data_IF_016580785380
#
_entry.id   IF_016580785380
#
_cell.length_a   1.000
_cell.length_b   1.000
_cell.length_c   1.000
_cell.angle_alpha   90.00
_cell.angle_beta   90.00
_cell.angle_gamma   90.00
#
_symmetry.space_group_name_H-M   'P 1'
#
loop_
_entity.id
_entity.type
_entity.pdbx_description
1 polymer ?
#
# COMPACT_ATOMS: atom_id res chain seq x y z
N UNK A 1 -3.88 9.13 8.17
CA UNK A 1 -4.47 8.50 7.16
C UNK A 1 -5.64 7.67 6.97
N UNK A 2 -6.77 8.14 5.77
CA UNK A 2 -8.11 7.18 5.74
C UNK A 2 -8.21 5.99 6.46
N UNK A 3 -9.35 5.54 6.61
CA UNK A 3 -9.35 4.20 6.95
C UNK A 3 -9.60 3.60 5.96
N UNK A 4 -10.06 1.70 5.97
CA UNK A 4 -10.14 0.54 5.30
C UNK A 4 -11.19 0.90 4.51
N UNK A 5 -12.26 1.84 4.63
CA UNK A 5 -13.93 1.47 4.23
C UNK A 5 -13.90 2.92 3.63
N UNK A 6 -12.73 4.03 3.27
CA UNK A 6 -12.41 4.83 2.59
C UNK A 6 -11.96 4.91 1.27
N UNK A 7 -11.36 3.29 1.00
CA UNK A 7 -10.52 3.07 0.16
C UNK A 7 -11.85 3.07 -1.49
N UNK A 8 -12.00 4.21 -2.16
CA UNK A 8 -13.03 4.17 -2.82
C UNK A 8 -12.50 3.60 -4.35
N UNK A 9 -13.17 3.27 -5.07
CA UNK A 9 -12.99 2.47 -6.59
C UNK A 9 -11.79 3.44 -7.36
N UNK A 10 -11.24 3.25 -8.15
CA UNK A 10 -10.74 4.25 -9.07
C UNK A 10 -10.69 3.70 -10.54
N UNK A 11 -11.77 4.46 -10.91
CA UNK A 11 -12.15 4.01 -12.50
C UNK A 11 -13.42 2.59 -12.80
N UNK A 12 -13.86 2.55 -11.17
CA UNK A 12 -15.04 1.32 -11.27
C UNK A 12 -13.63 0.69 -11.12
N UNK A 13 -12.63 -0.07 -11.23
CA UNK A 13 -11.78 -0.95 -10.10
C UNK A 13 -11.31 -0.41 -8.65
N UNK A 14 -12.24 -1.51 -8.15
CA UNK A 14 -11.95 -1.83 -6.55
C UNK A 14 -10.55 -1.13 -6.40
N UNK A 15 -10.14 -0.76 -5.02
CA UNK A 15 -8.79 -0.07 -5.00
C UNK A 15 -8.58 -1.45 -3.70
N UNK A 16 -7.53 -2.45 -3.33
CA UNK A 16 -7.11 -3.08 -2.46
C UNK A 16 -5.85 -2.65 -1.13
N UNK A 17 -5.28 -1.80 -2.03
CA UNK A 17 -4.49 -1.19 -0.94
C UNK A 17 -4.23 0.33 -1.33
N UNK A 18 -3.38 1.20 -0.46
CA UNK A 18 -2.64 2.53 -1.17
C UNK A 18 -1.89 1.91 -0.37
N UNK A 19 -0.67 3.16 -0.85
CA UNK A 19 0.92 3.07 0.02
C UNK A 19 1.46 4.27 -0.21
N UNK A 20 1.63 5.27 0.87
CA UNK A 20 2.02 6.75 0.63
C UNK A 20 3.61 6.40 0.68
N UNK A 21 4.19 7.81 0.06
CA UNK A 21 5.41 8.20 -0.06
C UNK A 21 5.76 8.95 1.59
N UNK A 22 5.29 10.11 1.72
CA UNK A 22 5.01 10.61 3.20
C UNK A 22 5.32 10.07 4.05
N UNK A 23 6.74 10.88 5.11
CA UNK A 23 6.53 10.39 6.41
C UNK A 23 6.27 11.26 7.60
N UNK A 24 5.76 11.38 8.51
CA UNK A 24 5.29 12.73 9.29
C UNK A 24 5.67 11.70 10.61
N UNK A 25 5.91 12.60 11.79
CA UNK A 25 5.80 12.31 13.54
C UNK A 25 4.14 12.28 13.75
N UNK A 26 3.51 12.81 12.85
CA UNK A 26 2.30 13.07 13.09
C UNK A 26 0.87 12.11 12.80
N UNK A 27 0.03 11.20 13.06
CA UNK A 27 -0.24 10.48 12.83
C UNK A 27 -1.58 10.68 11.81
N UNK A 28 -2.44 11.90 11.97
CA UNK A 28 -2.96 12.40 10.95
C UNK A 28 -2.71 12.52 9.56
N UNK A 29 -1.13 13.19 9.16
CA UNK A 29 -0.47 12.86 8.35
C UNK A 29 0.51 12.05 7.68
N UNK A 30 0.16 10.87 8.07
CA UNK A 30 1.02 9.49 7.49
C UNK A 30 0.57 9.07 6.51
N UNK A 31 -0.34 9.69 5.41
CA UNK A 31 0.09 9.29 4.26
C UNK A 31 -0.44 10.89 3.60
N UNK A 32 0.38 11.48 2.94
CA UNK A 32 0.64 12.45 1.90
C UNK A 32 1.72 12.20 0.84
N UNK A 33 1.48 12.87 0.00
CA UNK A 33 2.65 12.81 -1.35
C UNK A 33 2.10 11.62 -2.30
N UNK A 34 2.94 11.38 -3.36
CA UNK A 34 2.72 10.19 -3.99
C UNK A 34 1.55 9.00 -3.36
N UNK A 35 1.07 8.15 -3.90
CA UNK A 35 0.13 7.30 -3.69
C UNK A 35 0.34 5.89 -4.30
N UNK A 36 0.82 5.36 -4.13
CA UNK A 36 0.93 3.74 -5.25
C UNK A 36 -0.60 2.77 -4.61
N UNK A 37 -1.29 2.57 -5.40
CA UNK A 37 -2.63 2.25 -5.60
C UNK A 37 -2.53 0.62 -5.91
N UNK A 38 -2.82 -0.06 -5.43
CA UNK A 38 -3.03 -1.65 -5.59
C UNK A 38 -4.32 -2.48 -5.89
N UNK A 39 -4.56 -2.53 -6.84
CA UNK A 39 -5.86 -3.57 -7.12
C UNK A 39 -5.68 -4.47 -6.43
N UNK A 40 -6.73 -5.59 -6.54
CA UNK A 40 -7.26 -6.71 -6.39
C UNK A 40 -6.60 -7.73 -7.20
N UNK A 41 -5.80 -8.94 -6.65
CA UNK A 41 -5.12 -9.76 -7.13
C UNK A 41 -3.52 -9.33 -7.84
N UNK A 42 -3.01 -8.11 -7.24
CA UNK A 42 -2.10 -7.35 -7.84
C UNK A 42 -0.37 -8.41 -7.49
N UNK A 43 0.07 -8.88 -8.49
CA UNK A 43 1.26 -9.43 -7.71
C UNK A 43 2.60 -8.54 -8.39
N UNK A 44 3.23 -7.56 -7.30
CA UNK A 44 4.18 -7.41 -7.59
C UNK A 44 5.24 -7.54 -6.88
N UNK A 45 6.25 -8.76 -7.35
CA UNK A 45 7.62 -9.20 -7.08
C UNK A 45 8.68 -8.09 -7.27
N UNK A 46 8.57 -6.98 -8.04
CA UNK A 46 8.97 -5.69 -8.31
C UNK A 46 8.47 -4.60 -7.62
N UNK A 47 9.16 -3.49 -7.64
CA UNK A 47 8.40 -2.51 -7.27
C UNK A 47 8.13 -1.22 -7.92
N UNK A 48 7.48 -0.48 -8.02
CA UNK A 48 7.96 0.11 -9.80
C UNK A 48 8.42 1.39 -9.27
N UNK A 49 8.83 1.76 -10.63
CA UNK A 49 10.30 2.80 -11.13
C UNK A 49 10.07 3.90 -10.12
N UNK A 50 11.06 4.55 -8.68
CA UNK A 50 10.53 5.56 -7.87
C UNK A 50 10.07 5.13 -6.57
N UNK A 51 9.60 3.72 -6.72
CA UNK A 51 9.16 3.62 -5.49
C UNK A 51 9.99 2.75 -4.41
N UNK A 52 11.16 1.80 -4.70
CA UNK A 52 11.95 1.46 -4.06
C UNK A 52 12.50 1.81 -2.77
N UNK A 53 12.34 1.21 -1.67
CA UNK A 53 12.12 2.28 -0.34
C UNK A 53 11.31 3.64 -0.15
N UNK A 54 10.65 3.72 -0.97
CA UNK A 54 9.78 5.19 -1.20
C UNK A 54 8.74 5.04 0.24
N UNK A 55 8.26 3.51 0.34
CA UNK A 55 6.63 3.26 0.87
C UNK A 55 6.36 3.99 2.64
N UNK A 56 6.29 4.87 2.72
CA UNK A 56 6.13 5.30 4.48
C UNK A 56 5.37 4.52 5.10
N UNK A 57 4.12 4.47 4.81
CA UNK A 57 2.89 4.04 5.43
C UNK A 57 1.87 3.07 4.43
N UNK A 58 0.42 2.47 4.75
CA UNK A 58 -0.27 1.71 3.59
C UNK A 58 -1.49 1.67 4.60
N UNK A 59 -2.56 2.02 3.52
CA UNK A 59 -3.84 1.42 4.30
C UNK A 59 -4.52 0.37 3.58
N UNK A 60 -5.03 -0.59 3.93
CA UNK A 60 -5.55 -2.15 3.58
C UNK A 60 -7.05 -1.91 3.55
N UNK A 61 -7.69 -2.03 2.26
CA UNK A 61 -9.14 -1.78 2.48
C UNK A 61 -10.03 -3.11 3.13
N UNK A 62 -10.71 -2.94 3.15
CA UNK A 62 -11.67 -4.32 4.25
C UNK A 62 -12.25 -5.25 3.00
N UNK A 63 -12.13 -6.62 3.36
CA UNK A 63 -12.14 -7.80 2.78
C UNK A 63 -10.92 -7.79 1.56
N UNK A 64 -9.86 -7.53 2.02
CA UNK A 64 -8.30 -7.44 1.63
C UNK A 64 -7.06 -7.75 1.82
N UNK A 65 -6.22 -8.53 1.30
CA UNK A 65 -5.27 -8.87 2.33
C UNK A 65 -4.00 -8.24 1.52
N UNK A 66 -2.86 -8.33 2.06
CA UNK A 66 -1.64 -7.25 1.56
C UNK A 66 -0.37 -8.12 1.88
N UNK A 67 0.46 -9.03 1.22
CA UNK A 67 1.57 -9.57 1.71
C UNK A 67 2.66 -8.59 1.31
N UNK A 68 3.82 -7.87 1.80
CA UNK A 68 4.74 -7.38 1.91
C UNK A 68 5.99 -7.89 1.69
N UNK A 69 7.51 -7.54 1.11
CA UNK A 69 8.39 -8.32 0.92
C UNK A 69 9.64 -7.50 0.98
N UNK A 70 10.51 -7.87 2.37
CA UNK A 70 11.85 -6.57 2.58
C UNK A 70 12.77 -6.33 1.50
N UNK A 71 12.63 -7.36 0.66
CA UNK A 71 13.61 -7.33 -1.12
C UNK A 71 12.64 -8.16 -2.04
N UNK A 72 13.02 -7.58 -3.58
CA UNK A 72 12.55 -7.73 -4.38
C UNK A 72 12.66 -9.17 -4.64
N UNK A 73 11.31 -9.67 -5.89
CA UNK A 73 11.46 -11.11 -5.86
C UNK A 73 10.62 -12.39 -4.81
N UNK A 74 9.74 -11.59 -4.19
CA UNK A 74 9.35 -11.74 -2.75
C UNK A 74 10.46 -12.64 -2.23
N UNK A 75 11.52 -11.67 -1.57
CA UNK A 75 12.98 -12.25 -0.45
C UNK A 75 12.88 -11.63 0.75
N UNK A 76 13.45 -12.54 1.19
CA UNK A 76 13.62 -11.56 2.79
C UNK A 76 12.25 -11.73 3.83
N UNK A 77 12.46 -10.85 4.63
CA UNK A 77 10.82 -11.86 5.83
C UNK A 77 9.82 -10.71 4.87
N UNK A 78 8.61 -11.12 5.21
CA UNK A 78 7.38 -10.63 4.41
C UNK A 78 7.00 -9.84 5.92
N UNK A 79 5.77 -9.19 5.67
CA UNK A 79 4.72 -8.83 6.52
C UNK A 79 3.71 -9.07 6.19
N UNK A 80 2.30 -9.61 6.67
CA UNK A 80 0.83 -9.15 6.42
C UNK A 80 -0.12 -8.23 6.89
N UNK A 81 -0.93 -7.83 6.04
CA UNK A 81 -1.56 -7.02 6.34
C UNK A 81 -3.00 -7.01 6.21
N UNK A 82 -3.92 -7.48 6.95
CA UNK A 82 -5.16 -7.75 6.13
C UNK A 82 -6.43 -7.80 7.35
N UNK A 83 -7.67 -8.17 7.58
CA UNK A 83 -8.67 -8.12 8.38
C UNK A 83 -9.18 -9.73 9.01
#
# INVERSE_FOLDING_TARGET
>A
CPTPADLRPLNGTRVCAQLYADNSPYYDQCCAGDVLVVPPDSDMPYMPRGWSARASSLVVGTRCDLTVWSRKGKKGTSRHFGS
#
